data_IF_534419750346
#
_entry.id   IF_534419750346
#
_cell.length_a   1.000
_cell.length_b   1.000
_cell.length_c   1.000
_cell.angle_alpha   90.00
_cell.angle_beta   90.00
_cell.angle_gamma   90.00
#
_symmetry.space_group_name_H-M   'P 1'
#
loop_
_entity.id
_entity.type
_entity.pdbx_description
1 polymer ?
#
# COMPACT_ATOMS: atom_id res chain seq x y z
N UNK A 1 20.06 9.37 10.69
CA UNK A 1 18.96 8.17 11.56
C UNK A 1 20.21 7.41 12.37
N UNK A 2 19.97 7.36 13.60
CA UNK A 2 20.45 6.34 14.20
C UNK A 2 20.22 4.94 14.67
N UNK A 3 18.99 5.04 15.12
CA UNK A 3 17.81 3.94 15.01
C UNK A 3 16.61 3.77 14.47
N UNK A 4 16.46 2.46 14.25
CA UNK A 4 14.82 2.42 13.53
C UNK A 4 14.39 1.08 14.05
N UNK A 5 12.89 0.92 14.60
CA UNK A 5 11.89 0.04 15.03
C UNK A 5 11.04 -0.64 13.49
N UNK A 6 11.01 -1.95 13.32
CA UNK A 6 10.51 -2.65 12.71
C UNK A 6 8.85 -3.21 13.95
N UNK A 7 7.50 -2.59 13.53
CA UNK A 7 6.71 -2.77 14.55
C UNK A 7 6.06 -3.80 13.37
N UNK A 8 5.84 -5.33 14.05
CA UNK A 8 5.46 -6.19 13.23
C UNK A 8 6.66 -7.18 11.86
N UNK A 9 7.15 -7.97 12.45
CA UNK A 9 8.00 -8.74 11.63
C UNK A 9 7.50 -10.44 10.85
N UNK A 10 6.47 -10.11 10.59
CA UNK A 10 5.24 -11.09 8.99
C UNK A 10 5.88 -10.65 8.01
N UNK A 11 5.15 -11.03 6.63
CA UNK A 11 5.59 -11.15 5.56
C UNK A 11 6.41 -9.78 4.81
N UNK A 12 5.76 -8.78 5.63
CA UNK A 12 7.16 -7.46 5.36
C UNK A 12 7.67 -7.41 5.94
N UNK A 13 8.25 -7.38 7.21
CA UNK A 13 8.82 -7.15 8.38
C UNK A 13 10.14 -7.19 8.02
N UNK A 14 10.44 -8.94 7.53
CA UNK A 14 11.51 -9.31 7.12
C UNK A 14 12.37 -8.81 6.06
N UNK A 15 11.66 -8.68 4.89
CA UNK A 15 12.51 -7.66 4.14
C UNK A 15 12.36 -6.35 4.10
N UNK A 16 12.04 -5.14 4.92
CA UNK A 16 11.88 -4.45 5.36
C UNK A 16 12.73 -4.66 6.65
N UNK A 17 13.58 -5.10 7.29
CA UNK A 17 14.63 -5.51 8.12
C UNK A 17 15.87 -5.92 7.36
N UNK A 18 15.69 -6.28 6.04
CA UNK A 18 16.80 -6.73 5.27
C UNK A 18 17.40 -5.48 3.98
N UNK A 19 16.17 -4.76 3.99
CA UNK A 19 16.40 -3.43 3.22
C UNK A 19 17.38 -2.17 3.85
N UNK A 20 17.07 -2.66 5.55
CA UNK A 20 17.22 -1.47 6.11
C UNK A 20 18.74 -2.33 6.25
N UNK A 21 18.97 -3.59 6.70
CA UNK A 21 20.22 -3.67 6.76
C UNK A 21 21.42 -3.74 6.22
N UNK A 22 21.18 -3.49 4.65
CA UNK A 22 22.06 -3.52 3.64
C UNK A 22 22.34 -2.02 2.80
N UNK A 23 20.88 -1.12 3.41
CA UNK A 23 21.30 0.10 2.64
C UNK A 23 21.48 1.66 3.62
N UNK A 24 21.46 0.96 4.77
CA UNK A 24 21.39 1.94 5.89
C UNK A 24 22.77 1.71 6.86
N UNK A 25 23.39 2.58 6.73
CA UNK A 25 24.03 2.75 8.11
C UNK A 25 23.53 3.80 9.11
N UNK A 26 22.91 1.94 10.20
CA UNK A 26 22.05 2.76 11.57
C UNK A 26 22.50 2.17 12.11
N UNK A 27 22.98 2.72 13.70
CA UNK A 27 23.97 2.00 14.55
C UNK A 27 22.79 0.84 15.51
N UNK A 28 21.40 0.77 15.59
CA UNK A 28 20.63 -0.18 15.73
C UNK A 28 19.03 -0.13 14.89
N UNK A 29 18.75 -1.84 14.87
CA UNK A 29 17.41 -2.05 14.21
C UNK A 29 16.99 -3.10 14.93
N UNK A 30 15.67 -2.33 15.59
CA UNK A 30 14.94 -3.06 16.17
C UNK A 30 13.94 -4.02 15.76
N UNK A 31 13.86 -5.16 15.77
CA UNK A 31 12.29 -6.23 15.30
C UNK A 31 11.33 -6.16 16.43
N UNK A 32 10.20 -5.92 16.30
CA UNK A 32 9.49 -5.93 17.65
C UNK A 32 8.42 -6.84 16.74
N UNK A 33 7.67 -7.42 17.88
CA UNK A 33 6.50 -8.24 17.35
C UNK A 33 6.06 -9.45 18.55
N UNK A 34 4.83 -9.87 18.68
CA UNK A 34 4.15 -10.52 19.57
C UNK A 34 4.85 -11.79 19.43
N UNK A 35 5.06 -12.67 17.89
CA UNK A 35 6.06 -13.52 18.06
C UNK A 35 7.31 -13.35 17.72
N UNK A 36 8.02 -13.49 19.10
CA UNK A 36 9.59 -13.27 19.26
C UNK A 36 9.97 -14.33 18.57
N UNK A 37 9.79 -15.56 18.77
CA UNK A 37 10.36 -16.79 17.82
C UNK A 37 10.37 -16.58 16.54
N UNK A 38 9.44 -15.40 15.49
CA UNK A 38 9.19 -15.62 14.61
C UNK A 38 10.80 -14.83 14.20
N UNK A 39 10.46 -13.62 15.00
CA UNK A 39 11.39 -12.23 14.70
C UNK A 39 13.17 -12.53 15.18
N UNK A 40 13.48 -13.39 16.05
CA UNK A 40 14.82 -14.02 15.97
C UNK A 40 14.90 -15.17 14.64
N UNK A 41 13.71 -15.77 14.15
CA UNK A 41 14.40 -16.07 12.91
C UNK A 41 14.41 -15.17 11.76
N UNK A 42 13.95 -14.66 11.89
CA UNK A 42 14.25 -13.28 10.97
C UNK A 42 16.00 -12.55 10.99
N UNK A 43 15.85 -12.31 12.51
CA UNK A 43 17.41 -11.99 12.87
C UNK A 43 18.60 -12.60 12.49
N UNK A 44 17.97 -13.77 12.89
CA UNK A 44 19.01 -15.01 12.32
C UNK A 44 19.59 -14.98 11.23
N UNK A 45 18.36 -15.20 10.04
CA UNK A 45 18.34 -14.98 9.04
C UNK A 45 19.23 -13.75 8.25
N UNK A 46 19.13 -12.68 8.32
CA UNK A 46 19.96 -11.57 8.17
C UNK A 46 21.16 -11.45 8.39
N UNK A 47 21.50 -12.38 9.89
CA UNK A 47 23.08 -11.98 10.61
C UNK A 47 23.74 -10.62 10.82
N UNK A 48 22.41 -9.58 10.74
CA UNK A 48 23.35 -8.56 11.09
C UNK A 48 23.15 -8.10 12.65
N UNK A 49 24.77 -8.02 13.01
CA UNK A 49 24.62 -7.74 14.14
C UNK A 49 23.69 -6.35 15.20
N UNK A 50 23.73 -5.78 14.27
CA UNK A 50 22.84 -4.27 14.50
C UNK A 50 21.13 -4.58 15.40
N UNK A 51 20.65 -5.92 14.75
CA UNK A 51 19.53 -6.01 15.03
C UNK A 51 19.28 -7.32 16.54
N UNK A 52 18.32 -6.44 17.38
CA UNK A 52 17.77 -6.85 18.31
C UNK A 52 16.32 -7.25 18.57
N UNK A 53 15.79 -7.99 18.94
CA UNK A 53 14.44 -8.68 18.50
C UNK A 53 14.24 -8.17 20.44
N UNK A 54 12.59 -7.62 19.98
CA UNK A 54 11.83 -6.91 21.15
C UNK A 54 10.22 -7.84 21.25
N UNK A 55 9.73 -8.36 22.12
CA UNK A 55 8.66 -8.78 22.49
C UNK A 55 7.68 -7.13 22.41
N UNK A 56 6.35 -7.63 21.49
CA UNK A 56 5.66 -6.40 21.53
C UNK A 56 3.91 -6.64 21.23
N UNK A 57 3.03 -6.24 21.97
CA UNK A 57 1.85 -6.37 22.59
C UNK A 57 1.10 -4.70 21.55
N UNK A 58 0.55 -4.81 19.83
CA UNK A 58 0.43 -3.35 19.86
C UNK A 58 -0.72 -3.59 20.26
N UNK A 59 -1.74 -3.53 20.83
CA UNK A 59 -2.81 -3.26 21.59
C UNK A 59 -2.61 -2.86 23.15
N UNK A 60 -1.13 -2.88 23.55
CA UNK A 60 -1.15 -2.64 24.96
C UNK A 60 0.63 -1.25 24.72
N UNK A 61 -0.22 -0.22 24.91
CA UNK A 61 0.34 1.47 24.60
C UNK A 61 2.05 1.45 25.40
N UNK A 62 1.99 1.57 26.45
CA UNK A 62 3.33 0.42 26.96
C UNK A 62 4.01 -0.18 26.44
N UNK A 63 3.93 -1.52 26.06
CA UNK A 63 4.20 -2.64 25.55
C UNK A 63 5.21 -2.04 23.73
N UNK A 64 4.41 -1.35 23.46
CA UNK A 64 5.06 -0.54 21.74
C UNK A 64 5.41 0.91 22.56
N UNK A 65 6.06 1.74 23.16
CA UNK A 65 6.36 2.46 24.04
C UNK A 65 7.99 2.00 24.09
N UNK A 66 7.92 0.92 24.87
CA UNK A 66 9.16 0.10 25.66
C UNK A 66 10.03 -0.63 24.18
N UNK A 67 9.01 -0.91 23.39
CA UNK A 67 9.58 -1.97 22.13
C UNK A 67 10.70 -0.55 21.38
N UNK A 68 9.69 0.49 20.72
CA UNK A 68 10.21 1.18 20.12
C UNK A 68 11.27 2.82 20.78
N UNK A 69 11.43 2.65 22.02
CA UNK A 69 12.00 3.47 22.90
C UNK A 69 13.35 3.59 21.93
N UNK A 70 14.08 4.87 21.85
CA UNK A 70 15.26 5.21 21.21
C UNK A 70 15.55 5.40 19.83
N UNK A 71 14.12 4.25 19.30
CA UNK A 71 13.81 5.07 17.43
C UNK A 71 13.55 6.26 17.62
N UNK A 72 14.50 6.44 16.20
CA UNK A 72 14.36 7.78 15.33
C UNK A 72 13.13 7.47 14.58
N UNK A 73 12.62 6.57 14.07
CA UNK A 73 11.70 5.87 13.23
C UNK A 73 11.03 4.60 13.70
N UNK A 74 9.78 4.67 13.68
CA UNK A 74 9.28 3.27 13.87
C UNK A 74 8.13 2.92 12.40
N UNK A 75 8.24 1.74 11.67
CA UNK A 75 7.67 1.24 10.76
C UNK A 75 6.72 0.41 11.14
N UNK A 76 5.66 0.95 10.99
CA UNK A 76 4.41 -0.01 11.07
C UNK A 76 3.76 -0.68 10.63
N UNK A 77 3.74 -2.52 10.10
CA UNK A 77 3.54 -3.26 9.25
C UNK A 77 2.49 -4.38 9.71
N UNK A 78 2.03 -3.95 10.86
CA UNK A 78 0.55 -4.79 11.60
C UNK A 78 -0.48 -4.18 11.17
N UNK A 79 -1.52 -4.72 11.73
CA UNK A 79 -2.69 -4.83 11.66
C UNK A 79 -3.16 -3.37 11.86
N UNK A 80 -3.68 -2.57 10.41
CA UNK A 80 -3.79 -1.06 10.71
C UNK A 80 -4.94 -0.92 12.06
N UNK A 81 -5.59 -1.76 12.94
CA UNK A 81 -6.51 -1.44 13.39
C UNK A 81 -5.65 -0.70 15.31
N UNK A 82 -4.77 -1.38 14.89
CA UNK A 82 -3.37 -0.74 16.11
C UNK A 82 -2.58 0.41 15.46
N UNK A 83 -2.51 1.54 14.59
CA UNK A 83 -2.47 2.23 14.63
C UNK A 83 -2.28 3.41 15.52
N UNK A 84 -3.43 3.81 15.74
CA UNK A 84 -4.01 4.79 16.77
C UNK A 84 -2.89 4.97 18.13
N UNK A 85 -2.67 3.25 18.68
CA UNK A 85 -1.81 3.02 19.24
C UNK A 85 -0.45 3.08 19.64
N UNK A 86 -0.17 2.67 18.26
CA UNK A 86 1.08 2.73 17.53
C UNK A 86 1.53 4.34 17.65
N UNK A 87 1.15 5.29 16.87
CA UNK A 87 1.43 6.53 16.67
C UNK A 87 1.24 7.62 18.31
N UNK A 88 0.32 6.90 18.92
CA UNK A 88 0.36 7.41 20.61
C UNK A 88 1.80 7.42 21.14
N UNK A 89 2.30 5.85 20.84
CA UNK A 89 3.92 5.52 21.66
C UNK A 89 4.33 6.33 20.47
N UNK A 90 4.59 6.49 19.51
CA UNK A 90 5.31 7.19 18.87
C UNK A 90 5.74 8.59 18.91
N UNK A 91 4.33 9.47 19.47
CA UNK A 91 4.46 10.85 20.29
C UNK A 91 5.30 10.99 21.59
N UNK A 92 4.64 9.73 22.28
CA UNK A 92 5.38 9.92 23.48
C UNK A 92 6.86 9.87 23.75
N UNK A 93 7.11 8.78 22.86
CA UNK A 93 8.43 8.40 23.12
C UNK A 93 9.59 9.37 21.73
N UNK A 94 9.13 10.43 21.52
CA UNK A 94 9.72 11.63 20.75
C UNK A 94 9.68 10.80 19.05
N UNK A 95 9.33 9.57 18.14
CA UNK A 95 9.73 8.92 17.18
C UNK A 95 8.86 9.50 16.04
N UNK A 96 9.33 9.42 14.61
CA UNK A 96 8.80 9.23 13.80
C UNK A 96 8.18 8.37 13.03
N UNK A 97 6.62 8.45 12.50
CA UNK A 97 5.92 7.02 12.47
C UNK A 97 5.29 6.88 10.82
N UNK A 98 6.00 5.69 10.35
CA UNK A 98 5.25 5.50 8.63
C UNK A 98 4.38 3.86 9.01
N UNK A 99 3.94 3.91 8.34
CA UNK A 99 2.61 2.67 7.79
C UNK A 99 2.71 2.28 6.63
N UNK A 100 2.13 0.78 5.91
CA UNK A 100 1.67 1.00 4.84
C UNK A 100 0.14 0.81 4.66
N UNK A 101 -0.48 0.61 5.48
CA UNK A 101 -1.73 0.48 5.82
C UNK A 101 -2.34 1.12 6.49
N UNK A 102 -3.39 2.38 5.82
CA UNK A 102 -4.39 2.86 6.12
C UNK A 102 -5.53 2.27 7.06
N UNK A 103 -6.28 2.89 8.19
CA UNK A 103 -7.66 2.16 8.82
C UNK A 103 -8.73 2.03 7.54
N UNK A 104 -9.42 1.24 8.40
CA UNK A 104 -11.01 1.36 7.61
C UNK A 104 -11.73 2.47 7.58
N UNK A 105 -12.26 2.73 6.09
CA UNK A 105 -12.99 4.09 5.55
C UNK A 105 -14.67 3.56 5.81
N UNK A 106 -14.81 2.48 5.87
CA UNK A 106 -16.38 2.11 5.66
C UNK A 106 -17.54 2.65 6.32
N UNK A 107 -17.38 3.08 7.82
CA UNK A 107 -17.94 3.36 8.45
C UNK A 107 -17.71 5.15 8.64
N UNK A 108 -17.25 5.89 7.14
CA UNK A 108 -16.97 7.35 7.05
C UNK A 108 -17.53 8.08 6.72
N UNK A 109 -18.60 9.03 6.91
CA UNK A 109 -19.20 10.17 6.23
C UNK A 109 -17.67 10.95 5.49
N UNK A 110 -17.44 10.30 4.47
CA UNK A 110 -16.10 11.05 3.36
C UNK A 110 -17.19 12.78 2.93
N UNK A 111 -17.56 13.17 3.48
CA UNK A 111 -18.13 14.25 2.70
C UNK A 111 -18.51 15.02 4.26
N UNK A 112 -18.52 14.63 5.11
CA UNK A 112 -19.29 15.63 6.26
C UNK A 112 -18.22 16.30 7.14
N UNK A 113 -16.88 16.23 6.89
CA UNK A 113 -15.69 16.75 7.65
C UNK A 113 -14.87 17.43 6.75
N UNK A 114 -13.74 18.30 7.09
CA UNK A 114 -12.94 18.57 6.21
C UNK A 114 -11.39 18.19 7.09
N UNK A 115 -11.45 16.95 7.72
CA UNK A 115 -10.50 16.24 8.64
C UNK A 115 -11.07 14.78 8.08
N UNK A 116 -10.92 14.59 6.76
CA UNK A 116 -10.62 13.17 6.47
C UNK A 116 -9.86 12.12 7.32
N UNK A 117 -8.67 12.56 7.45
CA UNK A 117 -7.62 11.83 7.98
C UNK A 117 -7.65 11.12 9.37
N UNK A 118 -8.35 12.48 10.45
CA UNK A 118 -8.50 11.57 11.74
C UNK A 118 -9.50 10.24 11.65
N UNK A 119 -10.44 10.55 10.54
CA UNK A 119 -11.27 9.56 10.03
C UNK A 119 -10.54 8.33 9.87
N UNK A 120 -10.10 8.31 8.36
CA UNK A 120 -9.44 7.65 8.44
C UNK A 120 -8.62 6.36 9.10
N UNK A 121 -7.75 7.18 10.08
CA UNK A 121 -6.94 6.66 11.23
C UNK A 121 -7.21 5.71 12.21
N UNK A 122 -8.69 5.74 12.48
CA UNK A 122 -9.59 5.37 13.43
C UNK A 122 -9.59 6.05 14.43
N UNK A 123 -8.48 7.04 14.56
CA UNK A 123 -8.61 8.10 15.31
C UNK A 123 -9.34 8.72 15.36
N UNK A 124 -10.51 8.81 15.57
CA UNK A 124 -11.14 9.71 15.38
C UNK A 124 -10.83 11.22 16.41
N UNK A 125 -10.02 11.35 16.21
CA UNK A 125 -9.17 11.91 17.52
C UNK A 125 -7.82 12.96 16.30
N UNK A 126 -8.54 14.51 16.17
CA UNK A 126 -7.89 15.42 15.14
C UNK A 126 -6.27 16.11 15.57
N UNK A 127 -6.20 15.30 16.99
CA UNK A 127 -4.95 16.36 18.17
C UNK A 127 -3.84 14.91 17.28
N UNK A 128 -3.85 13.84 16.75
CA UNK A 128 -2.43 13.18 16.45
C UNK A 128 -1.66 14.70 15.07
N UNK A 129 -2.21 14.90 14.32
CA UNK A 129 -2.17 16.03 12.74
C UNK A 129 -1.28 17.42 14.06
N UNK A 130 -2.11 17.41 15.01
CA UNK A 130 -1.49 18.89 16.24
C UNK A 130 -0.62 18.52 16.67
N UNK A 131 -0.52 17.32 17.56
CA UNK A 131 0.43 16.91 18.69
C UNK A 131 2.23 16.39 17.77
N UNK A 132 1.63 16.09 16.71
CA UNK A 132 3.01 15.29 15.18
C UNK A 132 3.78 16.89 15.08
N UNK A 133 2.77 17.72 14.62
CA UNK A 133 3.44 18.68 13.73
C UNK A 133 4.40 19.91 15.17
N UNK A 134 3.57 19.97 16.32
CA UNK A 134 4.02 20.69 17.33
C UNK A 134 5.81 19.82 17.56
N UNK A 135 5.55 18.69 17.86
CA UNK A 135 6.95 17.97 18.28
C UNK A 135 7.96 18.05 17.11
N UNK A 136 7.40 18.29 15.99
CA UNK A 136 8.34 18.42 14.63
C UNK A 136 8.37 16.90 13.94
N UNK A 137 7.35 16.45 14.42
CA UNK A 137 7.81 14.93 13.93
C UNK A 137 6.51 14.80 12.86
N UNK A 138 7.14 13.58 11.80
CA UNK A 138 6.56 13.23 11.12
C UNK A 138 5.73 11.94 11.28
N UNK A 139 4.09 11.65 10.61
CA UNK A 139 3.51 10.49 10.72
C UNK A 139 2.91 10.78 9.45
N UNK A 140 3.67 9.65 8.59
CA UNK A 140 3.46 9.21 7.30
C UNK A 140 2.10 7.93 6.75
N UNK A 141 1.53 8.26 6.25
CA UNK A 141 0.67 6.90 6.33
C UNK A 141 0.63 6.65 4.90
N UNK A 142 0.13 4.93 4.73
CA UNK A 142 -0.12 4.82 3.51
C UNK A 142 1.52 4.55 2.48
N UNK A 143 2.11 4.19 3.30
CA UNK A 143 3.64 4.06 2.14
C UNK A 143 4.11 2.90 1.84
N UNK A 144 3.25 2.41 1.52
CA UNK A 144 3.28 0.89 0.78
C UNK A 144 3.44 1.23 -0.59
N UNK A 145 2.61 -0.40 -0.94
CA UNK A 145 2.94 -0.24 -3.23
C UNK A 145 2.20 0.32 -3.02
N UNK A 146 0.77 -0.18 -2.98
CA UNK A 146 -0.61 0.64 -2.92
C UNK A 146 -1.52 0.08 -1.83
N UNK A 147 -1.98 1.60 -1.08
CA UNK A 147 -1.59 2.80 -1.18
C UNK A 147 0.07 2.91 -1.07
N UNK A 148 0.91 3.92 -1.39
CA UNK A 148 2.14 4.50 -1.48
C UNK A 148 3.15 4.63 -2.72
N UNK A 149 3.57 3.47 -3.64
CA UNK A 149 4.08 3.90 -4.83
C UNK A 149 3.05 4.78 -5.89
N UNK A 150 1.96 4.03 -6.06
CA UNK A 150 0.63 4.56 -6.86
C UNK A 150 0.83 5.95 -6.36
N UNK A 151 0.38 6.22 -5.56
CA UNK A 151 -0.19 7.87 -4.77
C UNK A 151 1.53 8.81 -5.07
N UNK A 152 2.65 8.19 -5.22
CA UNK A 152 3.78 9.12 -5.51
C UNK A 152 3.54 9.73 -6.70
N UNK A 153 3.86 8.57 -7.58
CA UNK A 153 3.48 8.11 -9.60
C UNK A 153 2.23 9.29 -9.57
N UNK A 154 1.13 9.26 -9.06
CA UNK A 154 -0.37 9.91 -8.72
C UNK A 154 0.23 11.54 -8.97
N UNK A 155 1.07 12.01 -7.79
CA UNK A 155 1.55 13.24 -7.68
C UNK A 155 2.52 13.71 -8.58
N UNK A 156 3.77 12.71 -8.48
CA UNK A 156 4.51 13.48 -10.09
C UNK A 156 3.71 13.72 -11.09
N UNK A 157 3.04 12.58 -11.57
CA UNK A 157 2.00 13.18 -12.78
C UNK A 157 1.39 13.98 -12.77
N UNK A 158 1.16 14.65 -11.34
CA UNK A 158 -0.15 15.63 -11.38
C UNK A 158 0.52 16.74 -11.50
N UNK A 159 1.77 16.89 -11.02
CA UNK A 159 3.06 18.33 -10.53
C UNK A 159 3.16 18.48 -11.69
N UNK A 160 2.80 17.93 -13.07
CA UNK A 160 3.06 18.36 -14.82
C UNK A 160 1.76 19.15 -14.84
N UNK A 161 1.08 19.29 -14.26
CA UNK A 161 -0.26 20.27 -14.56
C UNK A 161 -0.66 21.11 -13.03
N UNK A 162 -1.32 22.14 -14.11
CA UNK A 162 -1.57 23.43 -12.91
C UNK A 162 -2.89 22.83 -12.83
N UNK A 163 -3.86 21.85 -12.82
CA UNK A 163 -4.88 21.09 -12.88
C UNK A 163 -5.39 20.18 -13.47
N UNK A 164 -6.24 19.38 -12.71
CA UNK A 164 -5.90 17.90 -13.07
C UNK A 164 -7.64 17.67 -12.90
N UNK A 165 -8.38 17.05 -14.05
CA UNK A 165 -9.55 16.51 -13.96
C UNK A 165 -9.56 15.20 -13.62
N UNK A 166 -9.12 14.22 -13.96
CA UNK A 166 -9.23 12.62 -13.58
C UNK A 166 -7.62 12.30 -12.99
N UNK A 167 -7.75 11.45 -11.82
CA UNK A 167 -6.49 10.39 -11.58
C UNK A 167 -7.36 8.91 -11.49
N UNK A 168 -6.74 8.34 -12.39
CA UNK A 168 -7.12 7.19 -12.51
C UNK A 168 -5.97 5.80 -11.83
N UNK A 169 -6.42 4.81 -11.18
CA UNK A 169 -5.27 3.52 -10.97
C UNK A 169 -5.93 2.35 -11.65
N UNK A 170 -5.06 1.64 -12.36
CA UNK A 170 -5.35 0.42 -12.49
C UNK A 170 -4.24 -0.56 -12.11
N UNK A 171 -5.03 -1.46 -11.47
CA UNK A 171 -4.44 -2.62 -11.11
C UNK A 171 -4.55 -4.13 -11.81
N UNK A 172 -4.23 -4.70 -12.49
CA UNK A 172 -3.91 -5.99 -13.25
C UNK A 172 -3.24 -7.12 -12.92
N UNK A 173 -3.45 -8.14 -12.52
CA UNK A 173 -2.99 -9.44 -11.93
C UNK A 173 -3.37 -10.59 -13.06
N UNK A 174 -2.28 -11.27 -13.72
CA UNK A 174 -2.46 -12.37 -14.82
C UNK A 174 -1.27 -13.30 -14.22
N UNK A 175 -2.10 -14.40 -13.67
CA UNK A 175 -1.37 -15.77 -14.12
C UNK A 175 -1.26 -16.83 -14.75
N UNK A 176 0.04 -16.97 -15.32
CA UNK A 176 -0.09 -17.76 -16.45
C UNK A 176 0.29 -19.02 -15.96
N UNK A 177 -0.70 -20.19 -15.68
CA UNK A 177 -0.14 -21.61 -15.46
C UNK A 177 -0.72 -22.48 -16.75
N UNK A 178 0.48 -23.29 -17.51
CA UNK A 178 0.39 -23.84 -18.11
C UNK A 178 -0.04 -25.80 -17.13
N UNK A 179 -0.11 -25.70 -15.82
CA UNK A 179 -0.49 -26.52 -14.94
C UNK A 179 -1.74 -27.76 -14.69
N UNK A 180 -1.77 -28.28 -15.11
CA UNK A 180 -3.61 -28.76 -15.06
C UNK A 180 -3.96 -27.82 -14.08
N UNK A 181 -5.27 -27.16 -13.82
CA UNK A 181 -5.81 -26.88 -13.36
C UNK A 181 -6.19 -27.84 -12.40
N UNK A 182 -5.62 -27.62 -10.87
CA UNK A 182 -5.64 -28.09 -9.79
C UNK A 182 -6.93 -27.08 -9.24
N UNK A 183 -7.65 -27.89 -8.97
CA UNK A 183 -8.67 -26.84 -8.48
C UNK A 183 -8.14 -26.04 -6.56
N UNK A 184 -7.38 -25.07 -6.95
CA UNK A 184 -6.75 -24.63 -6.25
C UNK A 184 -7.80 -23.60 -5.14
N UNK A 185 -7.70 -24.23 -3.77
CA UNK A 185 -7.95 -23.58 -3.23
C UNK A 185 -7.59 -22.02 -3.24
N UNK A 186 -8.57 -21.05 -2.89
CA UNK A 186 -8.13 -19.34 -3.01
C UNK A 186 -6.15 -19.22 -2.53
N UNK A 187 -5.79 -18.96 -2.61
CA UNK A 187 -3.90 -18.96 -2.41
C UNK A 187 -3.71 -17.10 -1.92
N UNK A 188 -3.66 -16.88 -1.31
CA UNK A 188 -3.83 -15.47 -1.14
C UNK A 188 -2.14 -15.30 -0.86
N UNK A 189 -1.45 -13.36 -1.35
CA UNK A 189 -0.30 -13.43 -1.37
C UNK A 189 -0.14 -12.90 -0.11
N UNK A 190 -1.08 -12.03 0.56
CA UNK A 190 -0.91 -11.25 1.06
C UNK A 190 -2.17 -11.53 2.48
N UNK A 191 -2.06 -10.67 3.35
CA UNK A 191 -3.94 -10.69 4.04
C UNK A 191 -4.81 -10.99 3.47
N UNK A 192 -5.33 -12.32 4.48
CA UNK A 192 -6.04 -12.77 3.76
C UNK A 192 -7.77 -12.08 3.87
N UNK A 193 -7.59 -11.69 4.92
CA UNK A 193 -9.01 -11.01 5.75
C UNK A 193 -8.93 -9.18 4.64
N UNK A 194 -7.63 -8.77 4.54
CA UNK A 194 -8.51 -7.94 3.84
C UNK A 194 -8.13 -7.45 2.33
N UNK A 195 -7.74 -8.93 1.32
CA UNK A 195 -8.04 -9.17 0.30
C UNK A 195 -9.73 -9.67 0.14
N UNK A 196 -10.13 -10.25 0.96
CA UNK A 196 -11.86 -10.92 0.99
C UNK A 196 -12.56 -9.42 1.36
N UNK A 197 -11.84 -8.58 2.13
CA UNK A 197 -12.89 -7.15 2.26
C UNK A 197 -12.70 -6.15 1.90
N UNK A 198 -11.82 -6.01 0.59
CA UNK A 198 -11.71 -5.21 -0.49
C UNK A 198 -12.51 -5.35 -1.13
N UNK A 199 -13.10 -6.61 -1.67
CA UNK A 199 -13.95 -7.39 -2.49
C UNK A 199 -15.73 -7.32 -2.29
N UNK A 200 -15.58 -7.16 -0.60
CA UNK A 200 -16.92 -7.76 -0.09
C UNK A 200 -17.52 -6.36 0.41
N UNK A 201 -16.70 -5.15 0.32
CA UNK A 201 -17.54 -3.68 0.51
C UNK A 201 -17.73 -2.88 -1.05
N UNK A 202 -18.23 -2.01 -0.65
CA UNK A 202 -18.90 -0.76 -1.83
C UNK A 202 -17.83 0.01 -1.88
N UNK A 203 -16.91 -0.17 -2.71
CA UNK A 203 -16.05 1.34 -3.61
C UNK A 203 -16.35 2.32 -3.37
N UNK A 204 -15.59 3.23 -2.91
CA UNK A 204 -16.14 4.73 -2.93
C UNK A 204 -14.99 5.30 -4.04
N UNK A 205 -15.67 6.36 -5.26
CA UNK A 205 -15.29 7.33 -6.27
C UNK A 205 -15.23 8.65 -6.16
N UNK A 206 -14.47 8.84 -6.11
CA UNK A 206 -14.47 10.42 -6.10
C UNK A 206 -14.55 11.14 -7.26
N UNK A 207 -16.09 11.81 -7.43
CA UNK A 207 -16.39 12.49 -8.67
C UNK A 207 -17.59 13.58 -8.52
N UNK A 208 -17.16 14.44 -9.28
CA UNK A 208 -17.71 15.82 -9.18
C UNK A 208 -17.20 16.38 -8.08
N UNK A 209 -16.47 16.45 -7.01
CA UNK A 209 -15.72 17.26 -6.44
C UNK A 209 -16.32 16.47 -5.00
N UNK A 210 -17.33 15.19 -4.77
CA UNK A 210 -17.02 14.69 -3.29
C UNK A 210 -16.79 12.81 -3.85
N UNK A 211 -17.68 12.56 -3.11
CA UNK A 211 -17.50 11.15 -2.49
C UNK A 211 -18.54 10.14 -3.17
N UNK A 212 -18.85 9.01 -3.80
CA UNK A 212 -19.77 8.15 -3.91
C UNK A 212 -19.43 7.03 -3.84
N UNK A 213 -20.42 6.37 -3.05
CA UNK A 213 -20.01 4.92 -3.06
C UNK A 213 -21.08 4.27 -4.46
N UNK A 214 -20.47 3.26 -4.88
CA UNK A 214 -21.28 2.61 -6.17
C UNK A 214 -21.19 0.74 -5.63
N UNK A 215 -22.04 0.17 -6.67
CA UNK A 215 -22.02 -1.21 -5.74
C UNK A 215 -20.77 -2.04 -6.14
N UNK A 216 -20.41 -3.10 -5.46
CA UNK A 216 -19.23 -4.23 -5.70
C UNK A 216 -19.86 -4.81 -7.30
N UNK A 217 -18.11 -5.41 -7.45
CA UNK A 217 -18.01 -5.21 -9.16
C UNK A 217 -18.29 -4.54 -10.68
N UNK A 218 -19.13 -3.19 -9.95
CA UNK A 218 -19.22 -2.26 -10.99
C UNK A 218 -18.04 -1.41 -11.57
N UNK A 219 -18.36 -0.37 -12.34
CA UNK A 219 -17.53 0.02 -13.57
C UNK A 219 -16.53 -0.54 -13.83
N UNK A 220 -17.19 -1.78 -14.90
CA UNK A 220 -16.44 -2.65 -15.11
C UNK A 220 -15.40 -1.94 -16.91
N UNK A 221 -14.54 -2.79 -17.18
CA UNK A 221 -13.26 -1.70 -17.99
C UNK A 221 -12.32 -2.86 -18.08
N UNK A 222 -12.80 -3.04 -19.99
CA UNK A 222 -11.10 -3.75 -20.34
C UNK A 222 -9.85 -2.55 -20.28
N UNK A 223 -9.10 -3.23 -19.20
CA UNK A 223 -7.73 -2.02 -19.79
C UNK A 223 -6.84 -3.14 -20.12
N UNK A 224 -5.74 -2.32 -20.75
CA UNK A 224 -4.39 -2.80 -21.73
C UNK A 224 -3.13 -2.46 -20.93
N UNK A 225 -2.91 -3.57 -20.40
CA UNK A 225 -1.65 -3.35 -19.83
C UNK A 225 -0.73 -3.89 -20.47
N UNK A 226 0.77 -3.31 -20.50
CA UNK A 226 2.00 -3.49 -21.14
C UNK A 226 1.82 -5.03 -21.43
N UNK A 227 2.40 -5.96 -22.21
CA UNK A 227 2.93 -7.38 -22.27
C UNK A 227 4.09 -7.54 -21.04
N UNK A 228 3.80 -8.87 -20.67
CA UNK A 228 3.39 -9.75 -20.76
C UNK A 228 1.27 -9.75 -20.16
N UNK A 229 1.06 -8.59 -19.65
CA UNK A 229 -0.31 -8.44 -18.92
C UNK A 229 -1.02 -8.71 -20.21
N UNK A 230 -1.41 -7.71 -20.64
CA UNK A 230 -1.95 -7.58 -21.85
C UNK A 230 -3.42 -6.89 -21.33
N UNK A 231 -4.54 -7.20 -21.90
CA UNK A 231 -6.03 -7.08 -21.77
C UNK A 231 -6.27 -7.63 -20.49
N UNK A 232 -6.98 -6.76 -19.26
CA UNK A 232 -7.58 -7.57 -18.20
C UNK A 232 -9.02 -6.73 -17.71
N UNK A 233 -9.75 -7.34 -17.20
CA UNK A 233 -11.03 -6.99 -17.05
C UNK A 233 -11.15 -6.25 -15.34
N UNK A 234 -11.34 -5.30 -15.33
CA UNK A 234 -11.00 -4.97 -13.84
C UNK A 234 -12.53 -4.22 -13.48
N UNK A 235 -12.60 -3.94 -12.22
CA UNK A 235 -13.85 -3.07 -11.37
C UNK A 235 -13.51 -2.51 -10.96
N UNK A 236 -14.51 -1.00 -10.47
CA UNK A 236 -14.17 -0.43 -9.17
C UNK A 236 -13.76 -1.55 -7.90
N UNK A 237 -13.13 -0.78 -7.11
CA UNK A 237 -12.15 -1.57 -5.89
C UNK A 237 -11.73 -0.66 -4.84
N UNK A 238 -12.38 -1.33 -3.42
CA UNK A 238 -12.03 0.05 -2.70
C UNK A 238 -10.57 -0.11 -2.24
N UNK A 239 -10.00 1.22 -1.94
CA UNK A 239 -9.09 1.65 -1.78
C UNK A 239 -8.44 2.70 -1.28
N UNK A 240 -7.49 3.27 -0.61
CA UNK A 240 -7.13 4.42 -0.10
C UNK A 240 -6.94 5.64 -0.74
N UNK A 241 -6.20 5.07 -1.79
CA UNK A 241 -6.16 6.22 -3.02
C UNK A 241 -6.56 7.11 -3.40
N UNK A 242 -8.28 6.48 -4.00
CA UNK A 242 -9.34 7.13 -4.49
C UNK A 242 -9.77 8.19 -3.44
N UNK A 243 -9.54 8.42 -2.13
CA UNK A 243 -9.99 8.94 -1.04
C UNK A 243 -8.37 10.02 -1.12
N UNK A 244 -7.00 9.81 -0.63
CA UNK A 244 -5.80 10.51 0.06
C UNK A 244 -5.58 11.09 -1.11
N UNK A 245 -5.66 10.45 -2.50
CA UNK A 245 -5.18 11.94 -3.86
C UNK A 245 -5.80 13.11 -3.70
N UNK A 246 -7.20 12.81 -3.84
CA UNK A 246 -8.04 13.84 -4.34
C UNK A 246 -7.85 15.47 -2.49
N UNK A 247 -7.88 14.45 -1.76
CA UNK A 247 -7.85 15.33 -0.66
C UNK A 247 -6.32 15.68 -0.41
N UNK A 248 -5.05 15.55 -0.56
CA UNK A 248 -3.49 16.27 -0.50
C UNK A 248 -3.55 16.79 -1.67
N UNK A 249 -4.06 16.13 -2.60
CA UNK A 249 -3.65 17.18 -4.05
C UNK A 249 -5.20 18.09 -4.25
N UNK A 250 -5.54 18.40 -3.06
CA UNK A 250 -6.90 19.13 -3.69
C UNK A 250 -6.37 20.81 -4.46
N UNK A 251 -5.39 21.13 -4.23
CA UNK A 251 -4.83 22.46 -4.79
C UNK A 251 -4.85 21.92 -6.70
N UNK A 252 -4.89 20.79 -7.08
CA UNK A 252 -4.91 20.17 -8.49
C UNK A 252 -6.51 20.38 -8.80
N UNK A 253 -7.24 20.36 -7.81
CA UNK A 253 -8.42 20.81 -8.37
C UNK A 253 -9.34 19.75 -8.83
N UNK A 254 -8.66 18.31 -8.47
CA UNK A 254 -8.91 16.78 -8.91
C UNK A 254 -10.61 16.97 -9.41
N UNK A 255 -11.26 16.62 -10.52
CA UNK A 255 -12.85 16.24 -10.33
C UNK A 255 -12.97 14.70 -10.37
N UNK A 256 -12.29 13.89 -10.62
CA UNK A 256 -12.46 12.63 -10.73
C UNK A 256 -11.47 11.47 -10.33
N UNK A 257 -11.24 10.54 -9.07
CA UNK A 257 -9.91 10.03 -8.58
C UNK A 257 -10.84 8.42 -8.58
N UNK A 258 -10.54 7.12 -9.25
CA UNK A 258 -10.74 5.75 -8.87
C UNK A 258 -9.69 5.16 -9.31
N UNK A 259 -9.97 3.70 -8.02
CA UNK A 259 -8.51 2.66 -8.29
C UNK A 259 -9.84 1.34 -8.86
N UNK A 260 -9.88 0.67 -9.39
CA UNK A 260 -10.05 -0.13 -10.27
C UNK A 260 -8.64 -1.51 -10.19
N UNK A 261 -9.47 -2.73 -9.91
CA UNK A 261 -8.78 -3.82 -9.60
C UNK A 261 -9.04 -4.87 -10.79
N UNK A 262 -8.03 -6.05 -10.83
CA UNK A 262 -8.53 -7.42 -11.85
C UNK A 262 -9.40 -7.97 -10.81
N UNK A 263 -10.84 -8.29 -11.92
CA UNK A 263 -11.95 -9.05 -10.97
C UNK A 263 -11.60 -11.29 -11.09
N UNK A 264 -11.16 -10.95 -9.18
CA UNK A 264 -11.18 -12.25 -8.87
C UNK A 264 -12.74 -13.24 -8.43
N UNK A 265 -12.18 -14.06 -9.67
CA UNK A 265 -13.65 -14.69 -10.08
C UNK A 265 -14.15 -15.62 -8.58
N UNK A 266 -12.57 -16.36 -7.78
CA UNK A 266 -12.81 -17.72 -7.12
C UNK A 266 -13.52 -16.51 -5.85
N UNK A 267 -12.58 -15.89 -5.51
CA UNK A 267 -12.99 -14.53 -4.41
C UNK A 267 -14.10 -14.09 -4.32
N UNK A 268 -14.63 -13.93 -5.80
CA UNK A 268 -16.15 -13.29 -5.91
C UNK A 268 -16.93 -14.57 -5.36
N UNK A 269 -16.69 -14.97 -5.92
CA UNK A 269 -17.73 -16.56 -5.91
C UNK A 269 -18.06 -16.72 -4.35
N UNK A 270 -16.83 -17.00 -3.24
CA UNK A 270 -17.19 -17.13 -1.80
C UNK A 270 -18.12 -16.14 -1.62
N UNK A 271 -17.69 -14.39 -1.76
CA UNK A 271 -18.11 -13.46 -1.50
C UNK A 271 -19.78 -13.57 -1.54
N UNK A 272 -20.38 -13.98 -2.67
CA UNK A 272 -21.65 -13.88 -3.02
C UNK A 272 -22.29 -15.33 -2.76
N UNK A 273 -21.61 -16.55 -2.54
CA UNK A 273 -21.97 -16.68 -1.06
C UNK A 273 -21.92 -16.99 0.33
N UNK A 274 -21.69 -15.83 0.48
CA UNK A 274 -21.88 -15.57 1.83
C UNK A 274 -20.75 -15.58 2.73
N UNK A 275 -19.49 -16.07 2.43
CA UNK A 275 -18.29 -16.42 3.23
C UNK A 275 -17.88 -14.52 3.71
N UNK A 276 -18.46 -14.01 2.91
CA UNK A 276 -17.84 -12.43 3.34
C UNK A 276 -18.56 -12.04 4.76
N UNK A 277 -19.89 -12.59 4.99
CA UNK A 277 -20.21 -12.02 6.25
C UNK A 277 -20.03 -12.73 7.39
N UNK A 278 -19.81 -11.71 8.37
CA UNK A 278 -19.29 -11.81 9.74
C UNK A 278 -20.61 -12.47 10.86
N UNK A 279 -21.84 -12.37 10.37
CA UNK A 279 -22.97 -12.64 10.88
C UNK A 279 -22.58 -14.26 11.51
N UNK A 280 -22.74 -14.33 12.57
CA UNK A 280 -22.46 -16.33 12.73
C UNK A 280 -24.25 -16.76 12.63
N UNK A 281 -24.35 -18.08 11.55
CA UNK A 281 -25.31 -18.79 11.23
C UNK A 281 -24.72 -20.00 12.00
N UNK A 282 -26.53 -20.84 12.19
CA UNK A 282 -26.60 -21.87 13.33
C UNK A 282 -26.34 -22.94 12.21
N UNK A 283 -25.26 -23.55 12.89
CA UNK A 283 -25.26 -25.16 11.94
C UNK A 283 -25.30 -26.05 13.30
N UNK A 284 -26.27 -27.20 13.14
CA UNK A 284 -26.26 -27.84 13.65
C UNK A 284 -26.49 -27.72 15.58
N UNK A 285 -26.79 -25.98 15.74
CA UNK A 285 -26.68 -25.47 17.30
C UNK A 285 -25.24 -24.91 17.52
N UNK A 286 -24.40 -25.07 16.26
CA UNK A 286 -23.22 -24.33 16.79
C UNK A 286 -23.49 -22.84 16.24
N UNK A 287 -22.75 -21.96 16.46
CA UNK A 287 -23.26 -20.48 16.06
C UNK A 287 -21.66 -20.47 15.27
N UNK A 288 -21.61 -20.19 13.87
CA UNK A 288 -20.85 -20.29 12.96
C UNK A 288 -20.22 -19.36 12.11
N UNK A 289 -19.96 -18.38 12.09
CA UNK A 289 -19.02 -17.16 11.59
C UNK A 289 -18.78 -17.75 10.24
N UNK A 290 -19.37 -17.64 8.80
CA UNK A 290 -18.82 -18.23 7.71
C UNK A 290 -17.73 -17.15 7.39
N UNK A 291 -17.36 -16.30 7.26
CA UNK A 291 -16.30 -15.54 7.19
C UNK A 291 -14.67 -15.88 8.10
N UNK A 292 -15.05 -16.10 9.66
CA UNK A 292 -14.51 -16.85 10.34
C UNK A 292 -13.81 -18.21 10.08
N UNK A 293 -14.83 -19.04 9.83
CA UNK A 293 -14.62 -20.65 9.33
C UNK A 293 -14.10 -19.97 8.06
N UNK A 294 -14.01 -19.43 7.36
CA UNK A 294 -13.32 -18.92 5.77
C UNK A 294 -11.64 -18.66 5.98
N UNK A 295 -11.63 -17.60 7.43
CA UNK A 295 -9.97 -17.69 7.56
C UNK A 295 -9.03 -18.87 8.50
N UNK A 296 -10.14 -19.56 8.54
CA UNK A 296 -9.25 -21.07 9.16
C UNK A 296 -9.22 -21.91 8.27
N UNK A 297 -9.78 -22.09 7.28
CA UNK A 297 -9.34 -22.90 5.94
C UNK A 297 -8.49 -22.38 5.08
N UNK A 298 -8.37 -21.17 4.44
CA UNK A 298 -7.44 -20.31 4.00
C UNK A 298 -6.02 -20.72 4.27
N UNK A 299 -5.39 -21.15 3.74
CA UNK A 299 -3.84 -21.22 3.91
C UNK A 299 -3.28 -19.67 3.66
N UNK A 300 -2.89 -18.99 4.65
CA UNK A 300 -2.35 -17.55 5.32
C UNK A 300 -0.60 -17.96 4.19
N UNK A 301 -0.29 -16.64 3.74
CA UNK A 301 0.97 -16.21 3.27
C UNK A 301 1.59 -16.63 4.29
N UNK A 302 2.24 -17.23 4.09
CA UNK A 302 3.64 -17.67 5.36
C UNK A 302 4.66 -16.60 5.57
N UNK A 303 4.58 -15.65 6.59
CA UNK A 303 5.74 -14.86 7.09
C UNK A 303 6.92 -15.38 7.14
N UNK A 304 6.97 -16.64 6.68
CA UNK A 304 8.62 -17.11 6.39
C UNK A 304 8.99 -17.22 5.11
N UNK A 305 10.41 -16.17 5.14
CA UNK A 305 11.08 -15.96 3.66
C UNK A 305 11.38 -17.69 3.62
N UNK A 306 11.53 -18.46 4.18
CA UNK A 306 11.69 -19.47 3.38
C UNK A 306 10.75 -20.45 2.57
N UNK A 307 9.59 -20.15 2.60
CA UNK A 307 8.40 -21.10 1.97
C UNK A 307 8.37 -20.51 0.77
N UNK A 308 8.36 -19.48 0.24
CA UNK A 308 8.69 -18.74 -1.13
C UNK A 308 9.51 -19.20 -2.06
N UNK A 309 10.27 -20.14 -2.14
CA UNK A 309 10.79 -20.60 -2.76
C UNK A 309 10.02 -22.44 -2.95
N UNK A 310 9.50 -22.79 -2.06
CA UNK A 310 9.04 -23.95 -2.33
C UNK A 310 7.78 -23.61 -2.67
N UNK A 311 7.33 -22.61 -2.40
CA UNK A 311 5.46 -21.64 -3.19
C UNK A 311 6.37 -21.70 -4.76
N UNK A 312 7.41 -21.31 -5.18
CA UNK A 312 8.04 -21.11 -6.39
C UNK A 312 8.15 -22.52 -7.06
N UNK A 313 8.84 -23.14 -6.34
CA UNK A 313 8.87 -24.55 -7.20
C UNK A 313 7.86 -25.40 -7.38
N UNK A 314 6.81 -25.48 -6.65
CA UNK A 314 5.66 -25.84 -6.65
C UNK A 314 4.91 -25.19 -7.75
N UNK A 315 4.74 -23.75 -7.54
CA UNK A 315 3.77 -23.47 -8.76
C UNK A 315 3.85 -23.21 -10.30
N UNK A 316 5.47 -23.70 -10.51
CA UNK A 316 5.93 -22.97 -11.85
C UNK A 316 5.19 -21.83 -12.63
N UNK A 317 4.75 -20.82 -11.87
CA UNK A 317 3.79 -20.27 -12.11
C UNK A 317 4.17 -18.63 -12.47
N UNK A 318 4.63 -17.76 -13.37
CA UNK A 318 5.33 -16.38 -13.63
C UNK A 318 3.33 -15.89 -13.28
N UNK A 319 3.36 -15.03 -12.22
CA UNK A 319 2.34 -14.25 -11.59
C UNK A 319 2.60 -12.68 -12.30
N UNK A 320 2.00 -12.18 -13.46
CA UNK A 320 2.11 -11.21 -14.04
C UNK A 320 1.27 -10.18 -13.13
N UNK A 321 1.82 -8.99 -12.96
CA UNK A 321 1.48 -8.08 -12.27
C UNK A 321 1.70 -6.47 -12.48
N UNK A 322 0.76 -5.87 -12.82
CA UNK A 322 0.84 -4.68 -13.94
C UNK A 322 0.05 -3.43 -12.79
N UNK A 323 0.40 -1.99 -12.61
CA UNK A 323 -0.43 -1.05 -12.26
C UNK A 323 0.16 0.20 -13.40
N UNK A 324 -0.88 0.76 -13.12
CA UNK A 324 -0.83 1.93 -14.51
C UNK A 324 -1.47 3.13 -13.34
N UNK A 325 -1.00 4.10 -13.43
CA UNK A 325 -0.91 5.86 -13.14
C UNK A 325 -1.73 6.78 -14.38
N UNK A 326 -2.69 6.83 -14.15
CA UNK A 326 -2.86 7.84 -15.25
C UNK A 326 -3.60 9.04 -14.79
N UNK A 327 -3.18 10.24 -15.48
CA UNK A 327 -3.52 11.52 -15.23
C UNK A 327 -3.98 12.28 -15.93
N UNK A 328 -4.88 12.72 -16.01
CA UNK A 328 -5.42 13.21 -17.12
C UNK A 328 -5.86 14.95 -16.95
N UNK A 329 -5.59 15.63 -17.39
CA UNK A 329 -6.04 17.88 -17.76
C UNK A 329 -6.53 18.04 -19.09
N UNK A 330 -7.07 18.66 -18.81
CA UNK A 330 -8.33 19.63 -19.91
C UNK A 330 -7.62 20.99 -20.11
N UNK A 331 -7.36 21.28 -18.89
CA UNK A 331 -6.99 23.22 -18.92
C UNK A 331 -5.29 23.09 -20.24
N UNK A 332 -4.53 22.54 -20.64
CA UNK A 332 -4.02 23.38 -22.19
C UNK A 332 -4.28 24.05 -22.74
N UNK A 333 -3.81 25.21 -22.72
CA UNK A 333 -4.16 26.40 -23.83
C UNK A 333 -2.55 26.07 -24.59
N UNK A 334 -2.97 25.26 -26.39
CA UNK A 334 -1.96 24.95 -26.78
C UNK A 334 -2.32 26.33 -28.21
N UNK A 335 -1.01 27.31 -28.09
CA UNK A 335 -1.43 28.58 -29.40
C UNK A 335 -2.21 29.71 -29.21
N UNK A 336 -2.02 30.68 -29.92
CA UNK A 336 -2.23 31.85 -29.89
C UNK A 336 -3.96 31.98 -28.95
N UNK A 337 -4.13 32.79 -28.02
CA UNK A 337 -5.37 33.17 -27.93
C UNK A 337 -6.47 33.21 -28.45
N UNK A 338 -6.42 33.36 -29.73
CA UNK A 338 -7.54 33.71 -30.60
C UNK A 338 -8.14 32.65 -31.10
N UNK A 339 -7.85 31.55 -30.95
CA UNK A 339 -8.96 30.25 -31.27
C UNK A 339 -9.52 28.92 -30.67
N UNK A 340 -9.54 29.25 -28.78
CA UNK A 340 -10.00 29.07 -28.05
C UNK A 340 -10.21 27.14 -28.07
N UNK A 341 -9.15 26.51 -28.53
CA UNK A 341 -8.76 25.24 -28.63
C UNK A 341 -8.52 24.67 -27.25
N UNK A 342 -9.75 23.81 -26.66
CA UNK A 342 -9.24 22.67 -25.66
C UNK A 342 -8.24 21.66 -26.16
N UNK A 343 -6.99 21.56 -25.31
CA UNK A 343 -6.33 21.08 -25.25
C UNK A 343 -6.40 19.64 -23.58
N UNK A 344 -6.82 18.66 -24.26
CA UNK A 344 -6.40 17.53 -23.41
C UNK A 344 -5.56 16.69 -23.16
N UNK A 345 -5.00 16.55 -22.08
CA UNK A 345 -3.20 15.85 -22.05
C UNK A 345 -3.60 15.29 -20.65
N UNK A 346 -2.95 13.78 -21.32
CA UNK A 346 -3.11 12.48 -20.79
C UNK A 346 -1.37 11.79 -20.42
N UNK A 347 -1.12 11.59 -18.98
CA UNK A 347 -0.06 11.67 -18.92
C UNK A 347 -0.05 9.79 -18.14
N UNK A 348 0.59 9.03 -18.74
CA UNK A 348 0.31 7.77 -17.90
C UNK A 348 1.97 7.36 -17.92
N UNK A 349 1.92 6.47 -16.22
CA UNK A 349 3.09 5.33 -15.88
C UNK A 349 2.84 4.21 -15.69
N UNK A 350 3.05 3.16 -16.40
CA UNK A 350 3.20 1.69 -15.99
C UNK A 350 4.14 1.03 -15.28
N UNK A 351 3.86 0.25 -14.21
CA UNK A 351 4.63 -0.43 -13.50
C UNK A 351 4.73 -1.76 -13.06
N UNK A 352 5.77 -2.28 -12.86
CA UNK A 352 5.29 -3.61 -11.71
C UNK A 352 5.71 -3.74 -10.34
N UNK A 353 4.14 -3.70 -9.81
CA UNK A 353 4.48 -3.09 -8.19
C UNK A 353 5.42 -4.51 -7.81
N UNK A 354 5.33 -5.70 -7.84
CA UNK A 354 6.30 -6.23 -7.85
C UNK A 354 7.70 -6.09 -7.64
N UNK A 355 8.33 -5.65 -8.47
CA UNK A 355 9.45 -5.42 -8.85
C UNK A 355 10.21 -5.82 -9.49
N UNK A 356 9.49 -6.96 -10.07
CA UNK A 356 10.25 -7.89 -11.38
C UNK A 356 9.60 -8.27 -12.14
N UNK A 357 9.98 -8.78 -13.60
CA UNK A 357 9.38 -8.84 -14.98
C UNK A 357 9.42 -10.47 -15.05
N UNK A 358 10.40 -10.86 -14.60
CA UNK A 358 10.74 -12.45 -14.98
C UNK A 358 10.94 -13.35 -13.80
N UNK A 359 11.20 -14.72 -13.87
CA UNK A 359 10.86 -15.56 -12.80
C UNK A 359 12.59 -15.48 -12.30
N UNK A 360 13.11 -15.30 -13.08
CA UNK A 360 15.10 -15.13 -12.84
C UNK A 360 14.84 -13.68 -11.78
N UNK A 361 14.69 -12.52 -12.40
CA UNK A 361 14.55 -11.27 -11.29
C UNK A 361 13.96 -11.38 -10.21
N UNK A 362 12.74 -12.56 -10.25
CA UNK A 362 11.74 -12.58 -8.98
C UNK A 362 12.61 -13.57 -8.06
N UNK A 363 13.62 -14.28 -8.75
CA UNK A 363 14.60 -15.10 -7.66
C UNK A 363 15.67 -14.49 -6.80
N UNK A 364 16.65 -13.32 -8.01
CA UNK A 364 17.57 -12.82 -7.75
C UNK A 364 17.03 -12.12 -6.29
N UNK A 365 15.81 -11.28 -6.39
CA UNK A 365 15.07 -10.50 -5.31
C UNK A 365 15.12 -11.38 -4.02
N UNK A 366 14.00 -12.31 -4.41
CA UNK A 366 14.71 -13.73 -3.31
C UNK A 366 15.88 -13.90 -2.60
N UNK A 367 16.66 -14.21 -3.60
CA UNK A 367 18.38 -14.55 -2.86
C UNK A 367 18.68 -13.12 -2.29
N UNK A 368 18.61 -12.18 -2.37
CA UNK A 368 19.02 -10.74 -2.20
C UNK A 368 18.46 -10.28 -1.26
N UNK A 369 17.10 -10.74 -0.80
CA UNK A 369 16.30 -10.23 0.33
C UNK A 369 15.57 -11.03 1.14
N UNK A 370 15.61 -12.19 0.77
CA UNK A 370 15.00 -13.42 2.13
C UNK A 370 13.44 -13.62 1.42
N UNK A 371 12.89 -12.12 0.60
CA UNK A 371 11.47 -12.24 0.03
C UNK A 371 11.50 -11.81 -1.57
N UNK A 372 10.55 -12.19 -2.75
CA UNK A 372 10.67 -11.38 -3.80
C UNK A 372 9.44 -10.35 -3.76
N UNK A 373 8.78 -10.38 -2.42
CA UNK A 373 8.13 -9.52 -2.70
C UNK A 373 8.15 -8.16 -1.42
N UNK A 374 9.57 -7.34 -2.09
CA UNK A 374 9.92 -6.48 -1.04
C UNK A 374 9.04 -5.14 -1.31
N UNK A 375 8.25 -4.92 -2.32
CA UNK A 375 7.27 -3.82 -3.10
C UNK A 375 6.78 -3.05 -2.37
N UNK A 376 6.14 -3.71 -0.96
CA UNK A 376 5.50 -3.26 0.23
C UNK A 376 6.61 -2.59 1.61
N UNK A 377 7.53 -3.13 1.56
CA UNK A 377 8.17 -2.19 2.64
C UNK A 377 9.86 -1.61 2.21
N UNK A 378 9.84 -1.79 0.61
CA UNK A 378 10.97 -0.55 0.32
C UNK A 378 10.21 0.82 -0.02
N UNK A 379 8.94 1.21 -0.03
CA UNK A 379 8.50 3.03 0.05
C UNK A 379 8.15 3.25 1.55
N UNK A 380 8.18 2.37 2.61
CA UNK A 380 8.10 2.40 3.88
C UNK A 380 9.48 3.21 4.29
N UNK A 381 10.35 2.00 3.82
CA UNK A 381 12.02 2.25 4.20
C UNK A 381 12.27 3.66 3.54
N UNK A 382 11.94 3.93 2.14
CA UNK A 382 12.32 5.24 1.71
C UNK A 382 11.99 6.42 2.13
N UNK A 383 10.54 6.11 2.54
CA UNK A 383 9.68 6.99 3.71
C UNK A 383 10.51 7.24 4.64
N UNK A 384 10.75 6.69 5.46
CA UNK A 384 11.49 6.60 7.00
C UNK A 384 12.78 7.35 6.65
N UNK A 385 13.70 7.25 5.57
CA UNK A 385 14.88 7.44 5.51
C UNK A 385 14.53 9.49 5.22
N UNK A 386 13.31 9.86 4.74
CA UNK A 386 13.11 11.04 4.42
C UNK A 386 12.52 11.49 5.51
N UNK A 387 11.61 11.02 6.47
CA UNK A 387 11.45 11.27 7.52
C UNK A 387 12.52 11.73 8.71
N UNK A 388 13.55 10.79 8.48
CA UNK A 388 14.71 11.00 9.69
C UNK A 388 15.93 12.33 9.17
N UNK A 389 15.33 12.53 7.94
CA UNK A 389 16.62 13.68 7.03
C UNK A 389 15.52 14.72 7.28
N UNK A 390 14.04 15.02 7.70
CA UNK A 390 13.44 16.27 8.09
C UNK A 390 13.36 16.25 6.56
N UNK A 391 12.83 16.11 5.33
CA UNK A 391 12.57 16.22 4.31
C UNK A 391 10.69 15.48 3.97
N UNK A 392 10.52 14.67 4.98
CA UNK A 392 9.01 14.49 5.21
C UNK A 392 8.47 16.01 5.82
N UNK A 393 7.08 15.53 5.48
CA UNK A 393 6.29 17.18 6.53
C UNK A 393 6.14 16.70 7.79
N UNK A 394 6.16 17.50 8.48
CA UNK A 394 5.65 17.12 10.48
C UNK A 394 3.85 17.27 9.92
N UNK A 395 3.80 16.41 11.61
CA UNK A 395 2.54 16.30 11.52
C UNK A 395 1.88 15.03 10.53
N UNK A 396 0.45 14.60 10.59
CA UNK A 396 -0.15 13.37 9.49
C UNK A 396 -0.34 13.60 8.39
N UNK A 397 0.61 13.24 7.68
CA UNK A 397 0.14 13.19 6.11
C UNK A 397 0.56 11.77 5.39
N UNK A 398 -0.36 12.02 4.02
CA UNK A 398 0.01 10.75 2.72
C UNK A 398 1.41 10.42 2.54
N UNK A 399 1.87 10.17 1.83
CA UNK A 399 2.82 9.78 0.77
C UNK A 399 3.12 11.11 -0.46
N UNK A 400 1.37 11.03 -1.06
CA UNK A 400 2.05 12.03 -1.63
C UNK A 400 2.12 13.51 -1.24
N UNK A 401 2.21 13.75 0.35
CA UNK A 401 3.02 15.37 0.61
C UNK A 401 4.36 15.24 0.98
N UNK A 402 4.96 14.12 0.28
CA UNK A 402 6.56 13.81 0.05
C UNK A 402 6.62 14.35 -1.62
N UNK A 403 8.09 15.38 -1.77
CA UNK A 403 8.22 15.52 -3.23
C UNK A 403 8.76 14.02 -3.75
N UNK A 404 7.93 14.01 -5.10
CA UNK A 404 8.14 12.68 -5.69
C UNK A 404 9.49 12.58 -6.18
N UNK A 405 10.37 13.61 -6.94
CA UNK A 405 11.79 13.16 -7.55
C UNK A 405 12.72 13.04 -6.79
N UNK A 406 12.37 13.90 -5.23
CA UNK A 406 13.02 13.67 -4.01
C UNK A 406 12.91 11.97 -3.96
N UNK A 407 11.88 11.49 -3.57
CA UNK A 407 11.25 10.18 -3.38
C UNK A 407 12.40 9.30 -4.18
N UNK A 408 11.77 9.51 -5.73
CA UNK A 408 12.68 8.31 -6.64
C UNK A 408 14.13 8.68 -6.48
N UNK A 409 14.79 9.28 -6.45
CA UNK A 409 15.78 10.25 -6.30
C UNK A 409 16.88 9.18 -5.30
N UNK A 410 16.08 9.58 -3.81
CA UNK A 410 16.05 8.81 -3.14
C UNK A 410 16.28 7.34 -3.08
N UNK A 411 15.40 6.56 -3.41
CA UNK A 411 15.36 5.44 -3.94
C UNK A 411 16.92 4.84 -4.60
N UNK A 412 16.67 5.18 -5.91
CA UNK A 412 17.93 5.61 -6.75
C UNK A 412 19.44 5.61 -6.04
N UNK A 413 19.47 6.33 -5.21
CA UNK A 413 20.92 6.54 -4.31
C UNK A 413 21.08 5.53 -3.84
N UNK A 414 20.21 4.77 -3.06
CA UNK A 414 20.75 3.81 -2.39
C UNK A 414 20.49 2.38 -3.24
N UNK A 415 20.59 2.56 -4.66
CA UNK A 415 20.73 1.15 -5.60
C UNK A 415 19.52 0.88 -5.80
N UNK A 416 18.46 0.53 -5.35
CA UNK A 416 17.53 0.50 -5.35
C UNK A 416 16.92 0.91 -6.76
N UNK A 417 15.83 0.07 -7.87
CA UNK A 417 15.53 0.29 -8.98
C UNK A 417 14.16 -0.40 -8.94
N UNK A 418 13.27 0.93 -10.09
CA UNK A 418 11.76 1.08 -10.33
C UNK A 418 11.88 1.18 -11.07
N UNK A 419 11.24 -0.05 -12.23
CA UNK A 419 11.40 -0.26 -13.52
C UNK A 419 10.01 0.67 -13.73
N UNK A 420 9.74 1.55 -14.79
CA UNK A 420 8.45 2.06 -14.95
C UNK A 420 8.63 2.82 -16.42
N UNK A 421 7.78 2.77 -17.12
CA UNK A 421 7.63 3.52 -18.08
C UNK A 421 6.25 4.21 -18.62
N UNK A 422 6.97 5.61 -18.75
CA UNK A 422 6.02 7.27 -18.88
C UNK A 422 5.57 7.09 -19.89
N UNK A 423 4.59 7.67 -20.66
CA UNK A 423 3.81 8.03 -21.39
C UNK A 423 2.96 9.61 -21.49
N UNK A 424 3.03 10.32 -22.67
CA UNK A 424 2.49 11.41 -22.77
C UNK A 424 1.88 11.34 -24.13
N UNK A 425 0.56 12.03 -24.10
CA UNK A 425 -0.29 12.33 -25.19
C UNK A 425 -1.25 13.33 -25.23
N UNK A 426 -1.17 14.21 -26.02
CA UNK A 426 -2.25 15.31 -26.35
C UNK A 426 -3.04 15.21 -27.34
N UNK A 427 -4.42 15.85 -27.04
CA UNK A 427 -5.37 15.66 -27.81
C UNK A 427 -5.94 17.37 -27.92
N UNK A 428 -6.43 17.60 -29.42
CA UNK A 428 -7.13 18.79 -29.13
C UNK A 428 -8.33 18.89 -29.88
N UNK A 429 -9.14 19.29 -28.77
CA UNK A 429 -10.94 19.02 -29.69
C UNK A 429 -10.97 20.93 -29.97
N UNK A 430 -11.67 19.70 -30.83
CA UNK A 430 -12.13 21.14 -31.67
C UNK A 430 -13.77 21.52 -31.78
#
# INVERSE_FOLDING_TARGET
MKSIAIVGCGAQGGPCATIISRILDVESIVLADLDVAGAEAVKEKIGDKRISVKKLDASALDSVREAIRGADVAINLVNPNFNPVIMEACLAEGCHYVDTSIGDTMDLDLNASDNILSRMMHGRDPRFHAEFKEKGLSCMIGCGASPGLTNVFARYLSDKYDTVDSVKIRFGKRSRSNAPKVIAAWLPTWSPERALWGYAIRPVVFTGGKFETFDIYSGYEEFLFPEPTGIIPLVYHQHPEQITIPYYLKAKKIQYCDFKYTIDRELGTLILMGFGDKAPVDVKGAKVSPHELLMKIVRRPSGNFMDESAAMQEADIPIHMDASVIVESGSGKIGDEAVGRRVRSVSRIDYHPTLYNSVEERKALFETFGSSQIHVALPAVITAILCSAGKAPSGVAGIECIDPVLFLETLQSHGLKLNYTESHSESVLL
#
